data_IF_451067904602
#
_entry.id   IF_451067904602
#
_cell.length_a   1.000
_cell.length_b   1.000
_cell.length_c   1.000
_cell.angle_alpha   90.00
_cell.angle_beta   90.00
_cell.angle_gamma   90.00
#
_symmetry.space_group_name_H-M   'P 1'
#
loop_
_entity.id
_entity.type
_entity.pdbx_description
1 polymer ?
#
# COMPACT_ATOMS: atom_id res chain seq x y z
N UNK A 1 1.89 9.50 43.10
CA UNK A 1 0.28 9.30 42.67
C UNK A 1 -0.20 8.38 41.45
N UNK A 2 -0.72 7.63 41.85
CA UNK A 2 -0.94 6.41 41.35
C UNK A 2 -1.21 6.38 39.37
N UNK A 3 -0.17 5.62 39.44
CA UNK A 3 -0.32 4.96 38.23
C UNK A 3 -0.98 3.63 37.68
N UNK A 4 -2.14 3.18 38.61
CA UNK A 4 -3.08 2.04 38.79
C UNK A 4 -4.02 2.75 38.18
N UNK A 5 -4.46 3.78 38.35
CA UNK A 5 -5.58 4.21 37.40
C UNK A 5 -5.49 4.80 35.95
N UNK A 6 -4.53 4.55 35.57
CA UNK A 6 -4.41 4.68 34.30
C UNK A 6 -4.58 3.37 33.69
N UNK A 7 -4.26 2.13 34.23
CA UNK A 7 -4.66 0.84 33.55
C UNK A 7 -6.09 0.52 33.76
N UNK A 8 -7.10 1.23 34.53
CA UNK A 8 -8.50 0.78 34.78
C UNK A 8 -9.17 1.79 33.81
N UNK A 9 -8.91 2.66 33.35
CA UNK A 9 -9.92 3.27 32.60
C UNK A 9 -9.69 2.75 30.71
N UNK A 10 -8.23 1.86 30.64
CA UNK A 10 -8.15 1.00 29.53
C UNK A 10 -9.30 -0.72 29.35
N UNK A 11 -9.95 -0.38 30.14
CA UNK A 11 -10.97 -2.16 30.50
C UNK A 11 -12.01 -1.15 30.08
N UNK A 12 -12.60 -0.51 30.62
CA UNK A 12 -14.22 0.03 30.60
C UNK A 12 -14.43 0.15 29.18
N UNK A 13 -14.08 0.20 28.42
CA UNK A 13 -14.75 0.29 27.09
C UNK A 13 -14.63 -1.08 25.89
N UNK A 14 -14.55 -1.99 26.61
CA UNK A 14 -14.22 -3.61 25.85
C UNK A 14 -15.93 -4.00 25.56
N UNK A 15 -16.39 -3.67 24.35
CA UNK A 15 -17.86 -4.08 24.29
C UNK A 15 -17.72 -4.32 22.74
N UNK A 16 -16.50 -4.61 22.05
CA UNK A 16 -17.02 -5.19 20.36
C UNK A 16 -16.62 -6.45 21.20
N UNK A 17 -16.84 -7.74 20.90
CA UNK A 17 -17.47 -8.83 20.60
C UNK A 17 -16.03 -9.43 19.73
N UNK A 18 -14.78 -8.76 20.51
CA UNK A 18 -13.40 -9.63 19.53
C UNK A 18 -13.22 -11.02 19.49
N UNK A 19 -13.17 -11.75 18.83
CA UNK A 19 -12.83 -13.09 18.82
C UNK A 19 -11.91 -13.44 20.09
N UNK A 20 -11.91 -14.50 20.75
CA UNK A 20 -11.49 -14.45 21.45
C UNK A 20 -9.82 -14.82 21.17
N UNK A 21 -8.86 -14.61 21.81
CA UNK A 21 -7.34 -14.12 21.63
C UNK A 21 -6.48 -16.06 21.17
N UNK A 22 -7.00 -16.68 21.68
CA UNK A 22 -6.89 -18.38 21.02
C UNK A 22 -7.60 -18.80 19.59
N UNK A 23 -8.93 -18.35 19.67
CA UNK A 23 -9.34 -18.26 18.45
C UNK A 23 -8.98 -17.71 16.80
N UNK A 24 -8.74 -16.29 17.53
CA UNK A 24 -7.91 -15.53 16.27
C UNK A 24 -6.82 -16.02 16.02
N UNK A 25 -5.60 -16.49 16.91
CA UNK A 25 -4.73 -17.08 16.78
C UNK A 25 -4.46 -18.27 15.94
N UNK A 26 -5.29 -19.41 16.37
CA UNK A 26 -5.78 -20.47 15.55
C UNK A 26 -6.17 -20.06 13.93
N UNK A 27 -7.13 -19.27 13.79
CA UNK A 27 -7.66 -19.32 12.77
C UNK A 27 -6.44 -18.47 11.55
N UNK A 28 -5.63 -17.48 12.38
CA UNK A 28 -4.19 -16.61 11.54
C UNK A 28 -2.98 -17.95 11.23
N UNK A 29 -2.96 -18.87 11.84
CA UNK A 29 -2.06 -20.15 11.96
C UNK A 29 -2.85 -21.30 11.07
N UNK A 30 -3.98 -21.01 11.21
CA UNK A 30 -4.79 -22.17 9.94
C UNK A 30 -4.37 -21.66 8.31
N UNK A 31 -4.37 -20.41 8.51
CA UNK A 31 -4.74 -19.99 6.81
C UNK A 31 -3.27 -19.66 6.73
N UNK A 32 -2.44 -19.28 7.22
CA UNK A 32 -1.18 -19.46 7.29
C UNK A 32 -0.64 -20.81 7.00
N UNK A 33 -1.28 -22.14 7.72
CA UNK A 33 -0.82 -23.55 7.40
C UNK A 33 -1.45 -23.85 5.97
N UNK A 34 -2.43 -23.32 5.64
CA UNK A 34 -3.08 -23.48 4.58
C UNK A 34 -2.39 -22.93 3.22
N UNK A 35 -1.81 -21.51 3.21
CA UNK A 35 -1.30 -21.04 2.67
C UNK A 35 0.24 -21.46 1.84
N UNK A 36 0.79 -22.23 3.23
CA UNK A 36 2.36 -22.80 3.14
C UNK A 36 2.03 -24.27 2.36
N UNK A 37 1.43 -24.76 2.65
CA UNK A 37 0.66 -26.21 2.11
C UNK A 37 0.53 -25.72 0.68
N UNK A 38 -0.37 -24.82 0.49
CA UNK A 38 -0.71 -24.20 -1.30
C UNK A 38 0.78 -23.94 -1.68
N UNK A 39 1.85 -23.19 -1.13
CA UNK A 39 2.86 -22.86 -1.56
C UNK A 39 4.02 -24.19 -1.91
N UNK A 40 3.73 -25.10 -0.75
CA UNK A 40 4.88 -26.03 -1.43
C UNK A 40 4.31 -27.07 -2.50
N UNK A 41 3.13 -27.45 -2.54
CA UNK A 41 2.04 -28.18 -3.50
C UNK A 41 2.10 -27.49 -4.93
N UNK A 42 2.31 -26.14 -5.00
CA UNK A 42 2.36 -25.57 -6.42
C UNK A 42 4.00 -25.58 -6.58
N UNK A 43 3.41 -26.68 -8.27
CA UNK A 43 4.47 -26.32 -8.91
C UNK A 43 4.60 -25.51 -10.63
N UNK A 44 6.07 -25.02 -10.70
CA UNK A 44 5.80 -24.11 -11.64
C UNK A 44 6.86 -24.90 -12.81
N UNK A 45 6.09 -24.96 -13.77
CA UNK A 45 7.13 -26.53 -14.96
C UNK A 45 8.09 -25.53 -15.80
N UNK A 46 7.87 -24.19 -15.67
CA UNK A 46 8.72 -23.38 -16.51
C UNK A 46 10.32 -22.67 -15.55
N UNK A 47 10.04 -22.57 -14.15
CA UNK A 47 11.00 -22.66 -13.17
C UNK A 47 12.36 -23.57 -12.97
N UNK A 48 13.33 -23.04 -12.58
CA UNK A 48 14.22 -24.14 -12.47
C UNK A 48 14.30 -24.67 -10.72
N UNK A 49 14.23 -26.10 -11.14
CA UNK A 49 14.12 -26.56 -9.74
C UNK A 49 14.47 -26.01 -8.55
N UNK A 50 15.80 -25.80 -8.68
CA UNK A 50 16.89 -25.05 -7.08
C UNK A 50 16.09 -23.91 -6.46
N UNK A 51 16.01 -23.22 -7.69
CA UNK A 51 15.14 -21.63 -7.58
C UNK A 51 13.66 -21.82 -7.31
N UNK A 52 13.32 -22.72 -7.57
CA UNK A 52 11.78 -23.17 -6.77
C UNK A 52 11.84 -23.39 -5.54
N UNK A 53 12.04 -24.09 -5.15
CA UNK A 53 12.47 -24.87 -3.79
C UNK A 53 13.25 -24.24 -3.01
N UNK A 54 14.08 -22.77 -3.37
CA UNK A 54 14.69 -21.96 -2.40
C UNK A 54 13.36 -20.83 -2.23
N UNK A 55 12.83 -20.62 -2.88
CA UNK A 55 11.38 -19.82 -3.16
C UNK A 55 10.57 -20.40 -1.94
N UNK A 56 9.74 -21.51 -2.12
CA UNK A 56 9.03 -22.03 -1.04
C UNK A 56 9.93 -22.58 0.46
N UNK A 57 11.03 -22.16 -0.04
CA UNK A 57 11.46 -22.45 1.77
C UNK A 57 11.15 -21.13 2.34
N UNK A 58 12.03 -20.66 1.22
CA UNK A 58 11.65 -18.77 1.82
C UNK A 58 10.71 -18.34 2.30
N UNK A 59 9.75 -18.50 1.75
CA UNK A 59 8.23 -18.16 1.86
C UNK A 59 7.66 -18.79 2.95
N UNK A 60 7.94 -20.51 3.08
CA UNK A 60 7.22 -20.72 4.33
C UNK A 60 7.99 -19.90 5.70
N UNK A 61 9.53 -19.82 5.73
CA UNK A 61 9.95 -19.26 6.92
C UNK A 61 9.29 -18.33 7.04
N UNK A 62 9.21 -17.36 6.06
CA UNK A 62 8.49 -15.96 6.34
C UNK A 62 7.04 -15.91 7.00
N UNK A 63 6.41 -17.22 5.81
CA UNK A 63 4.49 -17.14 6.73
C UNK A 63 5.08 -17.80 8.47
N UNK A 64 6.06 -18.41 8.80
CA UNK A 64 6.07 -18.91 10.10
C UNK A 64 6.43 -18.13 10.50
N UNK A 65 7.46 -17.44 10.42
CA UNK A 65 8.21 -15.76 10.93
C UNK A 65 6.90 -14.98 11.53
N UNK A 66 6.02 -14.42 10.12
CA UNK A 66 4.49 -13.35 10.36
C UNK A 66 3.71 -14.35 11.86
N UNK A 67 3.44 -15.10 11.63
CA UNK A 67 2.84 -16.09 13.00
C UNK A 67 3.40 -16.32 14.26
N UNK A 68 4.23 -16.24 14.07
CA UNK A 68 4.94 -16.26 15.33
C UNK A 68 4.38 -14.69 15.88
N UNK A 69 5.38 -13.77 15.64
CA UNK A 69 5.23 -12.73 15.51
C UNK A 69 3.73 -11.62 15.84
N UNK A 70 2.76 -12.38 14.71
CA UNK A 70 1.07 -12.07 15.29
C UNK A 70 0.85 -13.14 16.74
N UNK A 71 1.23 -13.81 16.79
CA UNK A 71 0.69 -14.98 17.92
C UNK A 71 1.20 -14.52 19.63
N UNK A 72 2.50 -13.70 19.35
CA UNK A 72 3.53 -13.45 20.30
C UNK A 72 2.93 -11.64 20.79
N UNK A 73 2.46 -11.28 20.09
CA UNK A 73 2.43 -9.82 19.79
C UNK A 73 0.54 -9.10 19.53
N UNK A 74 -0.16 -10.98 19.43
CA UNK A 74 -1.57 -10.43 18.98
C UNK A 74 -2.13 -9.03 19.76
N UNK A 75 -2.18 -9.09 21.22
CA UNK A 75 -2.87 -7.92 22.43
C UNK A 75 -2.76 -6.58 21.69
N UNK A 76 -1.01 -6.70 20.88
CA UNK A 76 -0.76 -5.33 20.61
C UNK A 76 -0.96 -4.73 19.15
N UNK A 77 -1.08 -5.70 17.91
CA UNK A 77 -1.28 -5.61 16.83
C UNK A 77 -2.82 -5.40 16.42
N UNK A 78 -3.43 -5.92 17.63
CA UNK A 78 -5.24 -6.55 17.12
C UNK A 78 -5.79 -4.42 17.52
N UNK A 79 -5.03 -4.24 18.74
CA UNK A 79 -5.49 -2.71 19.14
C UNK A 79 -6.06 -1.73 17.92
N UNK A 80 -4.92 -2.05 16.89
CA UNK A 80 -4.88 -0.64 16.08
C UNK A 80 -6.17 -1.08 15.11
N UNK A 81 -6.01 -2.07 14.85
CA UNK A 81 -7.49 -2.77 13.81
C UNK A 81 -8.91 -1.93 14.86
N UNK A 82 -8.96 -3.13 16.04
CA UNK A 82 -9.82 -2.52 16.59
C UNK A 82 -10.29 -0.89 16.75
N UNK A 83 -9.74 -0.12 17.07
CA UNK A 83 -9.33 1.52 17.19
C UNK A 83 -9.87 1.95 16.12
N UNK A 84 -9.66 1.54 15.12
CA UNK A 84 -9.92 2.24 13.20
C UNK A 84 -11.34 1.58 13.27
N UNK A 85 -11.59 0.55 13.49
CA UNK A 85 -13.01 0.15 12.99
C UNK A 85 -14.18 1.03 14.35
N UNK A 86 -13.61 0.51 15.46
CA UNK A 86 -14.38 1.76 16.25
C UNK A 86 -14.57 3.24 15.76
N UNK A 87 -13.73 3.59 15.33
CA UNK A 87 -13.51 5.20 14.98
C UNK A 87 -14.29 5.61 13.33
N UNK A 88 -14.53 4.21 12.67
CA UNK A 88 -14.86 4.13 11.09
C UNK A 88 -15.73 5.78 11.36
N UNK A 89 -16.42 5.84 11.24
CA UNK A 89 -17.15 7.36 11.46
C UNK A 89 -16.93 8.85 11.45
N UNK A 90 -16.06 8.85 12.41
CA UNK A 90 -14.80 9.51 12.84
C UNK A 90 -14.35 9.57 11.42
N UNK A 91 -13.36 8.79 11.39
CA UNK A 91 -12.31 8.85 10.29
C UNK A 91 -13.06 9.08 8.76
N UNK A 92 -13.70 8.63 8.74
CA UNK A 92 -14.46 8.99 7.52
C UNK A 92 -15.11 10.65 7.56
N UNK A 93 -15.69 10.93 8.56
CA UNK A 93 -15.82 12.35 8.38
C UNK A 93 -14.17 13.17 8.56
N UNK A 94 -13.28 12.84 9.13
CA UNK A 94 -12.20 13.39 9.35
C UNK A 94 -11.72 13.40 8.01
N UNK A 95 -11.64 12.97 7.62
CA UNK A 95 -10.91 12.55 5.82
C UNK A 95 -11.53 13.26 5.09
N UNK A 96 -12.80 13.08 4.85
CA UNK A 96 -13.62 14.07 3.87
C UNK A 96 -13.45 15.65 3.97
N UNK A 97 -13.53 15.70 5.28
CA UNK A 97 -12.38 16.99 6.25
C UNK A 97 -11.21 17.36 5.56
N UNK A 98 -10.44 16.74 5.71
CA UNK A 98 -8.94 16.83 5.21
C UNK A 98 -9.06 16.98 4.01
N UNK A 99 -9.28 16.33 3.38
CA UNK A 99 -9.57 16.12 1.92
C UNK A 99 -10.06 17.77 1.14
N UNK A 100 -11.20 18.56 1.89
CA UNK A 100 -12.04 19.75 1.32
C UNK A 100 -10.66 20.81 1.65
N UNK A 101 -10.20 20.79 3.26
CA UNK A 101 -9.47 21.92 3.78
C UNK A 101 -8.10 21.93 3.12
N UNK A 102 -7.31 20.84 2.63
CA UNK A 102 -6.12 20.72 1.76
C UNK A 102 -6.32 21.85 0.42
N UNK A 103 -7.27 22.10 0.04
CA UNK A 103 -7.56 22.77 -1.42
C UNK A 103 -8.58 24.44 -0.83
N UNK A 104 -8.92 24.40 0.27
CA UNK A 104 -10.05 25.34 0.40
C UNK A 104 -8.65 26.46 0.42
N UNK A 105 -9.15 27.82 -0.01
CA UNK A 105 -8.93 28.92 -0.08
C UNK A 105 -8.00 29.30 -1.53
N UNK A 106 -8.41 27.82 -2.02
CA UNK A 106 -7.55 28.17 -3.79
C UNK A 106 -8.72 28.15 -4.92
N UNK A 107 -8.16 29.31 -5.82
CA UNK A 107 -9.56 29.65 -6.91
C UNK A 107 -9.73 27.99 -7.51
N UNK A 108 -8.61 27.08 -7.74
CA UNK A 108 -9.49 26.23 -8.91
C UNK A 108 -9.48 25.27 -7.61
N UNK A 109 -9.44 25.31 -6.38
CA UNK A 109 -10.06 24.22 -5.45
C UNK A 109 -9.25 22.51 -5.45
N UNK A 110 -9.90 21.98 -5.83
CA UNK A 110 -9.49 20.51 -5.71
C UNK A 110 -8.89 20.06 -6.87
N UNK A 111 -9.35 20.76 -8.49
CA UNK A 111 -8.66 20.37 -9.47
C UNK A 111 -6.74 20.65 -9.74
N UNK A 112 -6.24 21.64 -8.17
CA UNK A 112 -4.85 21.57 -8.50
C UNK A 112 -4.29 20.34 -8.07
N UNK A 113 -5.58 19.54 -7.01
CA UNK A 113 -5.13 17.46 -7.10
C UNK A 113 -4.55 17.06 -7.85
N UNK A 114 -5.59 17.48 -9.26
CA UNK A 114 -5.21 16.42 -10.66
C UNK A 114 -4.39 17.18 -11.54
N UNK A 115 -3.79 18.27 -11.61
CA UNK A 115 -3.16 19.44 -12.46
C UNK A 115 -2.20 18.72 -12.73
N UNK A 116 -0.91 18.33 -11.61
CA UNK A 116 0.18 17.90 -11.81
C UNK A 116 0.21 16.33 -12.01
N UNK A 117 -0.54 15.22 -11.65
CA UNK A 117 -0.32 14.54 -12.34
C UNK A 117 -0.66 14.25 -13.66
N UNK A 118 -2.15 14.89 -14.05
CA UNK A 118 -2.50 15.24 -15.54
C UNK A 118 -1.37 15.70 -16.29
N UNK A 119 -0.72 16.62 -16.03
CA UNK A 119 0.33 17.01 -16.53
C UNK A 119 1.64 16.50 -16.96
N UNK A 120 2.07 15.73 -16.01
CA UNK A 120 3.11 14.40 -15.99
C UNK A 120 2.59 13.55 -16.97
N UNK A 121 1.13 13.56 -16.93
CA UNK A 121 1.15 11.82 -17.78
C UNK A 121 1.25 12.64 -19.47
N UNK A 122 0.48 13.73 -19.40
CA UNK A 122 0.25 14.56 -21.15
C UNK A 122 1.91 14.59 -21.33
N UNK A 123 2.60 15.20 -20.17
CA UNK A 123 4.18 15.41 -21.06
C UNK A 123 5.30 14.45 -21.25
N UNK A 124 5.05 12.90 -20.42
CA UNK A 124 5.22 11.86 -20.74
C UNK A 124 4.50 11.32 -21.92
N UNK A 125 3.47 11.44 -22.27
CA UNK A 125 2.83 10.81 -23.59
C UNK A 125 3.31 11.86 -24.63
N UNK A 126 3.65 13.50 -25.02
CA UNK A 126 4.34 14.02 -25.78
C UNK A 126 5.90 13.46 -26.36
N UNK A 127 6.40 13.18 -24.79
CA UNK A 127 8.12 13.39 -25.33
C UNK A 127 7.94 11.77 -25.66
N UNK A 128 7.24 10.55 -25.20
CA UNK A 128 7.40 9.34 -25.96
C UNK A 128 6.87 9.08 -26.54
N UNK A 129 5.76 9.67 -26.98
CA UNK A 129 5.01 9.11 -28.47
C UNK A 129 4.95 10.03 -29.69
N UNK A 130 5.19 11.06 -29.33
CA UNK A 130 5.83 12.14 -30.46
C UNK A 130 7.16 12.58 -30.80
N UNK A 131 7.99 12.72 -29.56
CA UNK A 131 9.60 13.04 -29.74
C UNK A 131 10.50 11.60 -30.34
N UNK A 132 10.45 10.91 -29.31
CA UNK A 132 10.62 9.50 -29.03
C UNK A 132 10.39 8.25 -30.25
N UNK A 133 8.95 8.69 -30.57
CA UNK A 133 8.52 7.59 -31.47
C UNK A 133 8.08 6.18 -31.06
N UNK A 134 8.15 6.12 -29.56
CA UNK A 134 7.78 4.68 -29.03
C UNK A 134 6.05 5.02 -28.83
N UNK A 135 5.57 4.13 -30.04
CA UNK A 135 4.13 3.91 -30.29
C UNK A 135 3.48 2.91 -29.43
N UNK A 136 4.21 1.73 -29.24
CA UNK A 136 3.99 0.56 -28.22
C UNK A 136 5.27 -0.30 -27.34
N UNK A 137 4.61 -0.86 -26.36
CA UNK A 137 5.25 -1.61 -25.78
C UNK A 137 5.21 -2.82 -25.94
N UNK A 138 5.96 -4.19 -26.11
CA UNK A 138 5.85 -5.26 -25.97
C UNK A 138 5.67 -5.85 -24.67
N UNK A 139 4.92 -6.57 -24.32
CA UNK A 139 4.16 -6.91 -22.74
C UNK A 139 4.60 -8.49 -23.13
N UNK A 140 4.31 -9.29 -21.52
CA UNK A 140 4.95 -10.39 -20.95
C UNK A 140 4.23 -11.57 -21.96
N UNK A 141 3.07 -11.13 -22.42
CA UNK A 141 1.96 -11.89 -22.90
C UNK A 141 1.89 -11.68 -24.40
N UNK A 142 3.41 -11.26 -24.94
CA UNK A 142 3.64 -11.10 -26.42
C UNK A 142 2.60 -9.64 -27.48
N UNK A 143 1.51 -9.35 -26.37
CA UNK A 143 1.26 -8.29 -27.04
C UNK A 143 1.39 -7.01 -26.86
N UNK A 144 1.65 -6.15 -28.16
CA UNK A 144 1.85 -4.81 -28.26
C UNK A 144 1.16 -3.90 -28.12
N UNK A 145 1.40 -3.10 -26.44
CA UNK A 145 0.02 -2.24 -26.14
C UNK A 145 1.00 -0.86 -26.38
N UNK A 146 -0.38 0.16 -26.52
CA UNK A 146 0.68 1.64 -26.54
C UNK A 146 0.97 2.12 -25.83
N UNK A 147 1.95 2.64 -25.86
CA UNK A 147 3.04 3.32 -24.86
C UNK A 147 2.26 4.25 -23.61
N UNK A 148 1.53 5.09 -23.97
CA UNK A 148 0.62 6.09 -23.39
C UNK A 148 -0.25 5.17 -22.26
N UNK A 149 -0.69 3.53 -22.87
CA UNK A 149 -1.78 2.89 -21.78
C UNK A 149 -0.99 2.05 -21.00
N UNK A 150 0.35 1.45 -21.05
CA UNK A 150 1.55 0.64 -20.57
C UNK A 150 1.96 1.43 -19.64
N UNK A 151 1.95 3.32 -19.76
CA UNK A 151 2.83 4.17 -19.11
C UNK A 151 1.51 4.49 -17.52
N UNK A 152 0.59 4.98 -18.45
CA UNK A 152 -0.49 5.24 -17.06
C UNK A 152 -0.69 4.14 -16.40
N UNK A 153 -1.13 2.78 -16.83
CA UNK A 153 -1.33 1.80 -15.87
C UNK A 153 -0.27 1.49 -14.60
N UNK A 154 1.00 2.22 -15.44
CA UNK A 154 1.79 2.34 -13.92
C UNK A 154 1.86 3.23 -12.85
N UNK A 155 1.59 4.58 -13.82
CA UNK A 155 1.71 6.11 -13.33
C UNK A 155 0.73 6.05 -11.54
N UNK A 156 -0.85 5.22 -12.41
CA UNK A 156 -1.51 5.74 -11.58
C UNK A 156 -1.20 5.18 -10.10
N UNK A 157 -0.92 3.85 -10.06
CA UNK A 157 -0.93 3.37 -8.46
C UNK A 157 -0.05 3.93 -8.21
N UNK A 158 1.60 4.35 -8.41
CA UNK A 158 2.68 5.16 -8.26
C UNK A 158 2.38 6.68 -7.51
N UNK A 159 1.35 7.25 -8.31
CA UNK A 159 0.70 8.69 -7.97
C UNK A 159 -0.03 8.61 -6.80
N UNK A 160 -0.65 7.39 -6.20
CA UNK A 160 -1.44 6.76 -4.62
C UNK A 160 -0.46 6.96 -3.99
N UNK A 161 0.79 6.16 -4.07
CA UNK A 161 1.64 5.64 -3.44
C UNK A 161 2.10 6.56 -2.90
N UNK A 162 2.83 7.66 -3.96
CA UNK A 162 3.53 8.65 -3.13
C UNK A 162 3.14 9.48 -2.41
N UNK A 163 1.78 10.27 -3.08
CA UNK A 163 0.97 10.73 -2.31
C UNK A 163 0.25 10.53 -0.97
N UNK A 164 -0.26 8.96 -1.03
CA UNK A 164 -0.32 8.44 0.58
C UNK A 164 0.25 8.59 1.64
N UNK A 165 1.56 7.78 0.87
CA UNK A 165 2.83 7.77 1.83
C UNK A 165 3.47 8.85 2.73
N UNK A 166 3.78 10.15 1.58
CA UNK A 166 3.88 11.33 2.21
C UNK A 166 2.97 11.99 3.39
N UNK A 167 2.17 12.12 2.99
CA UNK A 167 0.66 12.76 3.62
C UNK A 167 0.82 11.85 5.20
N UNK A 168 0.54 10.30 4.70
CA UNK A 168 0.48 9.66 6.12
C UNK A 168 2.17 9.36 7.11
N UNK A 169 3.25 9.48 6.13
CA UNK A 169 4.06 10.37 6.93
C UNK A 169 4.38 11.95 8.06
N UNK A 170 3.32 12.20 7.34
CA UNK A 170 3.17 13.72 8.52
C UNK A 170 2.66 14.05 9.28
N UNK A 171 1.02 12.76 8.90
CA UNK A 171 -0.05 12.69 10.23
C UNK A 171 0.31 12.96 11.49
N UNK A 172 1.14 12.82 11.90
CA UNK A 172 0.90 13.48 13.37
C UNK A 172 1.73 14.61 13.65
N UNK A 173 2.34 15.31 12.94
CA UNK A 173 3.24 16.44 12.58
C UNK A 173 1.66 17.70 12.54
N UNK A 174 1.42 17.37 11.74
CA UNK A 174 0.21 18.00 11.16
C UNK A 174 -0.95 17.87 11.91
N UNK A 175 -1.58 17.41 12.59
CA UNK A 175 -2.35 17.22 13.80
C UNK A 175 -2.01 17.26 15.15
N UNK A 176 -0.46 17.87 15.30
CA UNK A 176 0.01 18.01 16.87
C UNK A 176 -0.64 18.33 17.56
N UNK A 177 -1.49 19.54 17.23
CA UNK A 177 -2.83 20.15 18.26
C UNK A 177 -3.94 19.00 19.19
N UNK A 178 -3.85 17.99 17.96
CA UNK A 178 -4.59 16.88 18.13
C UNK A 178 -3.99 15.30 19.24
N UNK A 179 -2.64 15.81 19.21
CA UNK A 179 -2.33 14.73 19.65
C UNK A 179 -2.08 15.09 20.97
N UNK A 180 -1.79 16.64 21.68
CA UNK A 180 -1.80 17.07 22.67
C UNK A 180 -3.03 16.74 23.84
N UNK A 181 -4.38 16.58 22.87
CA UNK A 181 -5.42 16.44 23.73
C UNK A 181 -5.38 14.95 24.39
N UNK A 182 -5.78 14.89 25.58
CA UNK A 182 -5.95 13.45 25.99
C UNK A 182 -6.84 12.43 25.51
N UNK A 183 -8.17 13.08 25.12
CA UNK A 183 -9.16 12.06 25.19
C UNK A 183 -9.58 11.68 23.71
N UNK A 184 -8.11 12.21 22.74
CA UNK A 184 -8.23 11.90 21.50
C UNK A 184 -7.47 11.00 20.87
N UNK A 185 -8.13 9.61 19.92
CA UNK A 185 -7.14 8.65 19.64
C UNK A 185 -6.62 8.86 18.02
N UNK A 186 -4.74 9.20 18.69
CA UNK A 186 -3.96 9.64 17.92
C UNK A 186 -3.95 8.30 16.85
N UNK A 187 -4.33 6.85 16.89
CA UNK A 187 -4.14 5.54 15.91
C UNK A 187 -4.64 6.35 14.85
N UNK A 188 -5.79 7.32 14.78
CA UNK A 188 -6.68 7.36 13.13
C UNK A 188 -6.06 8.43 12.66
N UNK A 189 -5.15 8.80 12.93
CA UNK A 189 -4.59 10.60 12.12
C UNK A 189 -3.99 9.62 10.95
N UNK A 190 -2.82 8.75 10.59
CA UNK A 190 -2.28 7.81 10.00
C UNK A 190 -3.46 7.49 8.55
N UNK A 191 -4.53 6.73 9.04
CA UNK A 191 -5.33 6.40 8.18
C UNK A 191 -6.07 7.35 7.41
N UNK A 192 -6.89 8.57 8.14
CA UNK A 192 -7.67 9.67 7.83
C UNK A 192 -6.79 9.93 6.19
N UNK A 193 -5.23 10.04 6.39
CA UNK A 193 -4.15 11.09 5.49
C UNK A 193 -4.46 10.18 3.94
N UNK A 194 -3.92 8.49 4.33
CA UNK A 194 -4.17 7.98 3.69
C UNK A 194 -5.57 7.37 2.67
N UNK A 195 -7.18 7.50 3.42
CA UNK A 195 -8.10 7.77 2.72
C UNK A 195 -8.22 8.82 2.13
N UNK A 196 -7.99 9.94 2.57
CA UNK A 196 -8.18 11.33 1.77
C UNK A 196 -7.44 11.54 0.60
N UNK A 197 -5.83 10.15 0.18
CA UNK A 197 -5.61 9.93 -0.89
C UNK A 197 -6.30 9.35 -2.00
N UNK A 198 -6.62 8.31 -1.47
CA UNK A 198 -7.89 7.42 -1.66
C UNK A 198 -8.87 8.28 -2.90
N UNK A 199 -9.76 9.46 -2.46
CA UNK A 199 -10.27 9.70 -3.22
C UNK A 199 -9.39 10.70 -4.38
N UNK A 200 -8.38 11.00 -4.28
CA UNK A 200 -7.86 11.83 -5.60
C UNK A 200 -7.27 9.90 -6.77
N UNK A 201 -7.44 8.92 -5.97
CA UNK A 201 -6.67 8.01 -6.67
C UNK A 201 -8.09 7.37 -7.28
N UNK A 202 -9.06 7.27 -6.97
CA UNK A 202 -10.32 6.81 -7.07
C UNK A 202 -10.51 7.81 -8.63
N UNK A 203 -10.28 9.28 -8.67
CA UNK A 203 -10.39 9.75 -10.13
C UNK A 203 -9.29 9.49 -11.00
N UNK A 204 -8.07 9.68 -10.73
CA UNK A 204 -6.82 8.65 -11.42
C UNK A 204 -7.20 6.96 -11.95
N UNK A 205 -8.51 6.10 -11.58
CA UNK A 205 -8.59 5.06 -12.02
C UNK A 205 -9.43 5.25 -13.05
N UNK A 206 -10.17 6.36 -12.89
CA UNK A 206 -11.48 6.62 -13.86
C UNK A 206 -11.07 7.11 -15.21
N UNK A 207 -9.65 7.88 -14.65
CA UNK A 207 -8.95 8.58 -16.30
C UNK A 207 -8.43 7.42 -16.78
N UNK A 208 -7.33 6.00 -16.08
CA UNK A 208 -6.96 4.97 -16.79
C UNK A 208 -7.84 4.59 -17.31
N UNK A 209 -9.16 4.20 -16.90
CA UNK A 209 -10.51 3.24 -17.99
C UNK A 209 -10.81 4.15 -19.22
N UNK A 210 -10.93 5.77 -18.82
CA UNK A 210 -10.97 6.53 -20.21
C UNK A 210 -9.83 6.43 -21.07
N UNK A 211 -8.62 6.42 -20.77
CA UNK A 211 -7.59 6.12 -21.82
C UNK A 211 -7.29 4.37 -22.25
N UNK A 212 -7.86 3.83 -21.22
CA UNK A 212 -7.90 2.16 -21.81
C UNK A 212 -9.14 2.61 -22.97
N UNK A 213 -10.16 2.78 -23.04
CA UNK A 213 -11.45 2.89 -23.70
C UNK A 213 -10.89 3.66 -24.59
N UNK A 214 -10.66 4.70 -24.67
CA UNK A 214 -10.02 5.51 -26.51
C UNK A 214 -8.86 4.53 -26.71
N UNK A 215 -8.32 4.14 -26.54
CA UNK A 215 -6.84 2.85 -27.36
C UNK A 215 -7.69 1.82 -27.42
N UNK A 216 -8.98 1.04 -27.51
CA UNK A 216 -9.88 0.46 -27.89
C UNK A 216 -9.79 -0.87 -26.99
N UNK A 217 -9.45 -0.80 -25.44
CA UNK A 217 -9.03 -1.52 -24.31
C UNK A 217 -10.51 -1.12 -23.63
N UNK A 218 -11.41 -2.22 -23.83
CA UNK A 218 -13.07 -2.17 -22.93
C UNK A 218 -12.41 -2.87 -21.95
N UNK A 219 -13.26 -2.14 -20.75
CA UNK A 219 -13.41 -3.16 -18.98
C UNK A 219 -14.11 -4.74 -19.13
N UNK A 220 -13.09 -5.04 -19.02
CA UNK A 220 -13.95 -6.65 -19.22
C UNK A 220 -13.90 -6.91 -17.21
N UNK A 221 -14.57 -8.37 -17.17
CA UNK A 221 -14.17 -9.04 -15.91
C UNK A 221 -12.36 -8.49 -15.41
N UNK A 222 -11.80 -8.73 -15.93
CA UNK A 222 -10.20 -8.71 -15.70
C UNK A 222 -10.25 -7.15 -14.97
N UNK A 223 -11.07 -6.32 -15.23
CA UNK A 223 -11.09 -4.88 -15.05
C UNK A 223 -11.33 -4.69 -13.57
N UNK A 224 -12.51 -5.74 -13.02
CA UNK A 224 -13.00 -5.49 -11.50
C UNK A 224 -11.27 -5.89 -10.77
N UNK A 225 -10.35 -6.25 -11.31
CA UNK A 225 -9.08 -6.42 -10.15
C UNK A 225 -8.47 -5.16 -9.75
N UNK A 226 -8.92 -4.09 -10.88
CA UNK A 226 -8.32 -2.79 -9.98
C UNK A 226 -8.59 -2.39 -8.47
N UNK A 227 -9.64 -3.01 -8.59
CA UNK A 227 -10.30 -2.44 -6.81
C UNK A 227 -9.62 -3.52 -5.96
N UNK A 228 -8.98 -4.65 -6.01
CA UNK A 228 -8.22 -5.32 -5.38
C UNK A 228 -6.79 -4.92 -5.48
N UNK A 229 -6.43 -4.66 -6.81
CA UNK A 229 -4.93 -3.94 -6.39
C UNK A 229 -4.75 -2.37 -5.97
N UNK A 230 -6.06 -1.72 -5.75
CA UNK A 230 -5.87 -0.36 -5.21
C UNK A 230 -6.13 -0.99 -3.31
N UNK A 231 -6.98 -1.93 -3.13
CA UNK A 231 -7.57 -2.06 -1.81
C UNK A 231 -5.63 -3.19 -1.49
N UNK A 232 -5.06 -3.32 -1.90
CA UNK A 232 -3.91 -4.13 -1.76
C UNK A 232 -2.48 -3.02 -1.79
N UNK A 233 -2.54 -2.14 -2.24
CA UNK A 233 -1.88 -0.58 -2.30
C UNK A 233 -2.21 0.11 -0.77
N UNK A 234 -3.40 0.73 -0.82
CA UNK A 234 -3.96 1.19 0.12
C UNK A 234 -3.55 0.15 1.77
N UNK A 235 -3.53 -1.32 1.50
CA UNK A 235 -2.79 -1.53 2.76
C UNK A 235 -1.58 -1.64 3.16
N UNK A 236 -0.50 -1.73 2.03
CA UNK A 236 0.71 -1.31 2.12
C UNK A 236 1.40 0.00 2.46
N UNK A 237 0.67 1.14 1.97
CA UNK A 237 0.81 2.65 2.08
C UNK A 237 0.34 2.94 3.47
N UNK A 238 -0.75 2.00 4.33
CA UNK A 238 -1.25 1.91 5.68
C UNK A 238 -0.07 1.65 6.78
N UNK A 239 0.42 0.31 6.65
CA UNK A 239 1.20 -0.46 6.97
C UNK A 239 2.49 0.76 7.18
N UNK A 240 3.37 1.15 6.26
CA UNK A 240 4.34 1.90 5.97
C UNK A 240 4.08 3.28 6.43
N UNK A 241 2.53 3.38 6.58
CA UNK A 241 2.37 5.59 6.98
C UNK A 241 2.37 5.20 8.63
N UNK A 242 2.18 4.59 9.32
CA UNK A 242 2.14 3.63 10.96
C UNK A 242 3.92 3.68 11.45
N UNK A 243 4.30 2.97 10.70
CA UNK A 243 5.44 3.05 10.96
C UNK A 243 6.41 4.49 10.82
N UNK A 244 6.55 5.37 9.71
CA UNK A 244 6.78 6.44 9.49
C UNK A 244 6.40 7.39 10.16
N UNK A 245 5.25 7.40 10.29
CA UNK A 245 4.81 8.70 11.15
C UNK A 245 5.14 8.56 12.58
N UNK A 246 5.11 7.36 13.13
CA UNK A 246 5.87 7.17 14.55
C UNK A 246 7.37 7.72 14.36
N UNK A 247 8.17 7.53 13.47
CA UNK A 247 9.39 7.45 13.31
C UNK A 247 9.27 9.38 13.48
N UNK A 248 8.85 9.91 12.39
CA UNK A 248 9.22 11.59 11.73
C UNK A 248 9.05 11.89 13.03
N UNK A 249 8.28 11.56 14.45
CA UNK A 249 8.09 12.80 15.42
C UNK A 249 9.57 12.61 16.04
N UNK A 250 10.53 12.03 15.95
CA UNK A 250 11.78 12.01 17.03
C UNK A 250 12.80 12.01 15.84
N UNK A 251 12.66 12.15 14.71
CA UNK A 251 13.42 12.31 13.46
C UNK A 251 13.34 12.95 12.55
N UNK A 252 13.30 14.23 12.20
CA UNK A 252 12.47 14.59 11.26
C UNK A 252 12.91 15.04 9.73
N UNK A 253 13.73 14.71 9.67
CA UNK A 253 14.71 14.23 8.18
C UNK A 253 14.16 13.22 7.75
N UNK A 254 13.45 12.15 8.42
CA UNK A 254 12.90 11.10 7.66
C UNK A 254 12.28 11.36 6.45
N UNK A 255 11.74 12.87 6.41
CA UNK A 255 10.38 12.99 5.68
C UNK A 255 11.48 13.03 4.21
N UNK A 256 12.79 13.89 4.28
CA UNK A 256 13.20 13.76 3.34
C UNK A 256 13.95 12.82 2.50
N UNK A 257 14.64 11.69 3.66
CA UNK A 257 14.76 10.50 3.02
C UNK A 257 13.38 10.04 2.37
N UNK A 258 12.47 9.86 3.00
CA UNK A 258 11.28 9.13 2.12
C UNK A 258 11.31 9.88 0.84
N UNK A 259 11.20 11.40 0.24
CA UNK A 259 11.00 11.87 -0.74
C UNK A 259 12.55 11.78 -1.49
N UNK A 260 13.53 11.41 -1.31
CA UNK A 260 14.59 11.10 -2.16
C UNK A 260 14.18 9.27 -2.18
N UNK A 261 13.90 8.55 -1.49
CA UNK A 261 13.56 7.10 -1.81
C UNK A 261 12.07 7.11 -2.66
N UNK A 262 11.68 8.05 -2.79
CA UNK A 262 10.50 8.17 -3.79
C UNK A 262 10.72 8.59 -5.07
N UNK A 263 11.78 9.34 -5.35
CA UNK A 263 12.21 9.83 -6.44
C UNK A 263 13.18 8.89 -7.06
N UNK A 264 14.05 7.82 -6.47
CA UNK A 264 14.85 6.90 -6.86
C UNK A 264 13.71 5.78 -6.61
N UNK A 265 13.02 5.59 -6.18
CA UNK A 265 11.42 4.65 -6.41
C UNK A 265 10.86 4.04 -7.59
N UNK A 266 10.58 5.51 -7.81
CA UNK A 266 10.19 5.81 -9.45
C UNK A 266 10.69 4.60 -10.83
N UNK A 267 12.20 4.89 -10.55
CA UNK A 267 13.06 4.08 -11.47
C UNK A 267 13.46 2.72 -11.10
N UNK A 268 13.25 2.72 -9.89
CA UNK A 268 13.39 1.43 -9.15
C UNK A 268 12.21 0.25 -9.15
N UNK A 269 10.59 1.03 -9.97
CA UNK A 269 9.72 0.11 -10.27
C UNK A 269 9.85 0.41 -11.79
N UNK A 270 9.30 -0.63 -12.30
CA UNK A 270 9.22 -1.01 -14.02
C UNK A 270 7.63 0.00 -14.65
N UNK A 271 8.06 1.35 -14.14
CA UNK A 271 6.54 2.13 -14.66
C UNK A 271 7.09 2.63 -16.26
N UNK A 272 8.53 3.29 -16.09
CA UNK A 272 8.69 4.17 -17.70
C UNK A 272 9.09 3.06 -18.37
N UNK A 273 9.98 1.71 -18.13
CA UNK A 273 10.59 0.56 -18.88
C UNK A 273 9.84 -0.95 -18.58
N UNK A 274 10.08 -1.70 -19.49
CA UNK A 274 9.74 -2.99 -19.04
C UNK A 274 10.50 -3.90 -18.37
N UNK A 275 10.24 -4.43 -17.18
CA UNK A 275 11.13 -5.39 -16.36
C UNK A 275 11.34 -6.64 -17.08
N UNK A 276 10.92 -6.78 -18.48
CA UNK A 276 11.41 -8.39 -19.29
C UNK A 276 12.65 -7.96 -20.12
N UNK A 277 13.47 -6.24 -20.23
CA UNK A 277 14.41 -6.01 -20.68
C UNK A 277 15.38 -6.12 -19.84
N UNK A 278 15.38 -6.99 -18.32
CA UNK A 278 16.28 -7.25 -17.43
C UNK A 278 16.88 -8.59 -17.89
N UNK A 279 17.61 -8.64 -17.28
CA UNK A 279 18.33 -10.57 -16.97
C UNK A 279 17.34 -10.89 -15.73
N UNK A 280 17.44 -12.17 -15.57
CA UNK A 280 16.71 -13.08 -14.42
C UNK A 280 17.17 -12.71 -13.16
N UNK A 281 18.86 -12.69 -12.95
CA UNK A 281 18.93 -12.45 -11.76
C UNK A 281 18.52 -10.91 -11.29
N UNK A 282 18.24 -9.85 -12.45
CA UNK A 282 18.11 -8.42 -11.94
C UNK A 282 16.39 -8.35 -11.74
N UNK A 283 15.67 -9.22 -12.75
CA UNK A 283 14.49 -9.34 -12.78
C UNK A 283 13.79 -9.81 -10.86
N UNK A 284 14.49 -10.76 -10.45
CA UNK A 284 14.18 -11.16 -9.23
C UNK A 284 14.72 -10.13 -8.22
N UNK A 285 15.76 -9.36 -8.88
CA UNK A 285 16.00 -8.19 -7.43
C UNK A 285 14.71 -7.49 -7.44
N UNK A 286 14.54 -6.83 -8.85
CA UNK A 286 13.63 -5.90 -9.13
C UNK A 286 12.10 -6.43 -8.23
N UNK A 287 11.50 -7.44 -7.92
CA UNK A 287 10.88 -8.15 -7.89
C UNK A 287 10.66 -8.38 -6.34
N UNK A 288 11.52 -8.20 -5.84
CA UNK A 288 11.44 -7.71 -4.08
C UNK A 288 11.00 -6.62 -4.03
N UNK A 289 10.93 -5.49 -4.76
CA UNK A 289 10.15 -4.51 -4.51
C UNK A 289 8.63 -4.63 -4.56
N UNK A 290 7.53 -4.43 -3.34
CA UNK A 290 6.13 -4.93 -3.85
C UNK A 290 5.48 -4.17 -4.67
N UNK A 291 5.85 -2.90 -5.04
CA UNK A 291 5.00 -2.39 -6.37
C UNK A 291 5.05 -2.59 -7.16
N UNK A 292 6.11 -3.27 -7.56
CA UNK A 292 6.16 -3.97 -8.67
C UNK A 292 4.99 -5.09 -9.21
N UNK A 293 4.64 -5.74 -7.77
CA UNK A 293 3.38 -6.97 -8.10
C UNK A 293 1.70 -5.32 -8.29
N UNK A 294 1.76 -4.56 -7.71
CA UNK A 294 0.99 -3.74 -7.79
C UNK A 294 0.85 -2.63 -9.17
N UNK A 295 1.91 -2.85 -9.71
CA UNK A 295 2.11 -2.08 -11.24
C UNK A 295 1.72 -3.35 -12.25
N UNK A 296 2.35 -3.93 -11.87
CA UNK A 296 2.08 -5.59 -12.78
C UNK A 296 0.35 -5.68 -12.92
N UNK A 297 -0.20 -5.79 -11.76
CA UNK A 297 -1.72 -6.12 -11.54
C UNK A 297 -2.20 -5.02 -12.06
N UNK A 298 -2.11 -3.79 -11.92
CA UNK A 298 -2.62 -3.00 -12.87
C UNK A 298 -3.08 -2.83 -14.26
N UNK A 299 -2.32 -3.00 -15.15
CA UNK A 299 -1.59 -3.88 -16.34
C UNK A 299 -2.13 -5.19 -16.61
N UNK A 300 -2.19 -6.21 -16.11
CA UNK A 300 -2.55 -7.18 -15.86
C UNK A 300 -4.56 -7.25 -16.16
N UNK A 301 -4.56 -6.29 -14.95
CA UNK A 301 -6.17 -6.04 -14.98
C UNK A 301 -6.60 -4.94 -16.30
N UNK A 302 -5.81 -4.68 -17.17
CA UNK A 302 -6.00 -3.95 -18.35
C UNK A 302 -6.27 -4.75 -19.32
N UNK A 303 -5.07 -5.11 -19.75
CA UNK A 303 -4.64 -5.14 -21.42
C UNK A 303 -4.29 -6.53 -21.60
N UNK A 304 -3.64 -7.52 -20.09
CA UNK A 304 -3.04 -8.60 -20.39
C UNK A 304 -4.08 -9.60 -19.94
N UNK A 305 -5.23 -9.50 -19.47
CA UNK A 305 -6.08 -10.15 -18.94
C UNK A 305 -5.96 -11.42 -18.07
N UNK A 306 -5.00 -11.31 -17.51
CA UNK A 306 -4.68 -12.57 -16.22
C UNK A 306 -4.96 -12.38 -14.65
N UNK A 307 -5.76 -13.38 -13.84
CA UNK A 307 -6.08 -13.28 -13.09
C UNK A 307 -5.16 -13.04 -11.80
N UNK A 308 -5.15 -12.13 -10.51
CA UNK A 308 -4.44 -11.99 -9.87
C UNK A 308 -3.77 -13.31 -8.91
N UNK A 309 -4.40 -14.48 -8.92
CA UNK A 309 -4.13 -15.48 -8.33
C UNK A 309 -3.53 -16.49 -9.24
N UNK A 310 -3.14 -16.34 -10.50
CA UNK A 310 -2.55 -16.97 -11.50
C UNK A 310 -0.79 -16.39 -11.38
N UNK A 311 -1.10 -15.48 -10.44
CA UNK A 311 0.20 -14.68 -9.92
C UNK A 311 1.30 -15.16 -8.34
N UNK A 312 0.89 -16.48 -8.35
CA UNK A 312 0.35 -16.90 -7.18
C UNK A 312 2.15 -16.40 -6.41
N UNK A 313 2.80 -16.59 -6.72
CA UNK A 313 4.34 -16.19 -5.99
C UNK A 313 4.45 -14.95 -5.56
N UNK A 314 3.83 -14.33 -6.73
CA UNK A 314 3.84 -12.49 -6.53
C UNK A 314 2.85 -11.93 -5.66
N UNK A 315 2.23 -12.59 -5.87
CA UNK A 315 0.84 -12.64 -4.39
C UNK A 315 0.94 -13.15 -3.18
N UNK A 316 1.55 -13.97 -3.43
CA UNK A 316 1.66 -15.03 -1.48
C UNK A 316 2.87 -13.50 -1.07
N UNK A 317 3.98 -13.63 -1.63
CA UNK A 317 5.32 -12.82 -1.52
C UNK A 317 4.46 -11.16 -0.70
N UNK A 318 3.68 -10.79 -1.87
CA UNK A 318 3.28 -9.14 -1.37
C UNK A 318 2.52 -9.35 -0.20
N UNK A 319 1.46 -10.45 0.12
CA UNK A 319 0.86 -10.27 1.24
C UNK A 319 1.47 -10.31 2.74
N UNK A 320 2.78 -11.17 2.14
CA UNK A 320 2.99 -11.77 3.58
C UNK A 320 4.68 -10.81 3.78
N UNK A 321 4.97 -9.74 2.87
CA UNK A 321 5.54 -8.35 2.82
C UNK A 321 4.07 -7.27 3.79
N UNK A 322 3.48 -7.33 3.02
CA UNK A 322 2.53 -6.39 3.65
C UNK A 322 1.94 -6.59 4.81
N UNK A 323 1.63 -7.72 5.42
CA UNK A 323 1.24 -7.67 6.94
C UNK A 323 2.36 -8.03 8.14
N UNK A 324 3.80 -8.39 7.41
CA UNK A 324 4.46 -8.18 8.04
C UNK A 324 5.23 -6.58 8.39
N UNK A 325 4.52 -5.99 7.40
CA UNK A 325 5.38 -4.35 7.63
C UNK A 325 3.89 -3.96 8.19
N UNK A 326 2.55 -4.24 8.32
CA UNK A 326 1.66 -3.45 8.88
C UNK A 326 1.79 -3.99 10.49
N UNK A 327 2.03 -5.23 10.62
CA UNK A 327 2.68 -5.63 11.88
C UNK A 327 3.62 -4.82 13.06
N UNK A 328 4.52 -4.64 12.35
CA UNK A 328 6.09 -3.71 12.61
C UNK A 328 5.72 -2.50 12.79
N UNK A 329 5.19 -1.74 12.31
CA UNK A 329 4.52 -0.22 12.00
C UNK A 329 3.56 -0.24 12.73
N UNK A 330 2.56 -0.95 13.21
CA UNK A 330 1.54 -0.91 14.46
C UNK A 330 2.23 -0.74 15.72
N UNK A 331 3.57 -2.01 15.86
CA UNK A 331 3.90 -2.59 17.24
C UNK A 331 5.06 -1.32 17.04
N UNK A 332 5.46 -0.65 16.42
CA UNK A 332 6.73 0.68 16.50
C UNK A 332 5.70 1.70 16.86
N UNK A 333 4.70 1.55 16.21
CA UNK A 333 3.75 2.75 16.53
C UNK A 333 3.20 2.83 17.98
N UNK A 334 2.46 2.15 18.04
CA UNK A 334 2.35 1.28 19.74
C UNK A 334 3.37 1.94 20.82
N UNK A 335 4.63 1.63 20.48
CA UNK A 335 5.85 1.50 21.42
C UNK A 335 6.09 2.92 22.06
N UNK A 336 6.08 4.03 20.42
CA UNK A 336 6.48 5.23 20.64
C UNK A 336 5.29 6.10 20.91
N UNK A 337 3.83 5.46 20.72
CA UNK A 337 2.97 6.76 21.27
C UNK A 337 2.65 7.48 22.43
N UNK A 338 3.57 6.71 23.24
CA UNK A 338 3.51 7.14 25.32
C UNK A 338 4.08 8.65 24.58
N UNK A 339 5.11 9.08 24.51
CA UNK A 339 6.20 9.81 24.04
C UNK A 339 5.48 11.01 22.48
N UNK A 340 4.69 10.79 22.18
CA UNK A 340 4.56 11.94 21.01
C UNK A 340 3.78 12.88 21.38
N UNK A 341 3.25 12.87 23.01
CA UNK A 341 2.55 14.19 23.35
C UNK A 341 4.12 15.14 23.75
N UNK A 342 5.15 14.16 23.95
CA UNK A 342 6.22 15.04 25.30
C UNK A 342 7.22 16.20 23.88
N UNK A 343 7.20 15.17 22.63
CA UNK A 343 8.16 15.99 21.75
C UNK A 343 7.30 16.31 20.64
N UNK A 344 5.90 16.37 20.40
CA UNK A 344 5.39 17.46 19.44
C UNK A 344 4.98 19.11 20.10
#
# INVERSE_FOLDING_TARGET
>A
MNRNNTIKNDTANRNIRTLPKPAAIAIFWGLGLVLALVLVNHHNPLADQVTEQMKKFSGCVLITFTCIIFAIYYDRIMTIPVELWQSRKLIWKLAKNDFKTRYAGSYLGIVWAMAQPVVTVVMYWIVFDKVFDTRSQLVASGVEVPYVLYLTAGLVPWFYFTEAITQGTMALLEYSYLVKKVVFNISILPIIKVIAATFIHVFFVVVLLIVSIAYGYYPTLYTLQLVYYSFCLFLLVLGMSYLTCALVVFFRDLQQIINIALQLGMWATPILWSIEMLTDNMKTLFKLNPLVYIVNGYRSAIYEEVWFWEHFYSSTYFWIFTISLFCIGTLIFRKMRVHFADVL
#
